data_IF_754557957518
#
_entry.id   IF_754557957518
#
_cell.length_a   1.000
_cell.length_b   1.000
_cell.length_c   1.000
_cell.angle_alpha   90.00
_cell.angle_beta   90.00
_cell.angle_gamma   90.00
#
_symmetry.space_group_name_H-M   'P 1'
#
loop_
_entity.id
_entity.type
_entity.pdbx_description
1 polymer ?
#
# COMPACT_ATOMS: atom_id res chain seq x y z
N UNK A 1 -58.95 -29.20 50.52
CA UNK A 1 -58.17 -28.16 50.34
C UNK A 1 -56.28 -28.74 50.30
N UNK A 2 -55.68 -29.09 49.06
CA UNK A 2 -54.75 -28.77 48.85
C UNK A 2 -53.67 -27.97 47.97
N UNK A 3 -53.03 -27.66 49.27
CA UNK A 3 -51.94 -26.20 48.87
C UNK A 3 -50.67 -26.63 48.30
N UNK A 4 -50.67 -26.53 46.81
CA UNK A 4 -49.70 -26.61 46.08
C UNK A 4 -48.93 -25.80 46.29
N UNK A 5 -47.77 -25.99 46.94
CA UNK A 5 -46.51 -25.05 47.41
C UNK A 5 -45.59 -25.32 46.23
N UNK A 6 -45.64 -25.02 45.02
CA UNK A 6 -44.27 -25.41 44.54
C UNK A 6 -43.29 -24.74 44.57
N UNK A 7 -42.15 -25.24 45.18
CA UNK A 7 -40.93 -24.93 45.63
C UNK A 7 -40.52 -24.17 44.65
N UNK A 8 -40.58 -22.57 44.64
CA UNK A 8 -39.25 -21.48 44.01
C UNK A 8 -38.19 -22.25 44.04
N UNK A 9 -37.65 -23.01 42.63
CA UNK A 9 -36.60 -23.38 42.17
C UNK A 9 -35.07 -22.37 42.86
N UNK A 10 -34.64 -22.51 43.94
CA UNK A 10 -33.34 -21.56 43.79
C UNK A 10 -32.18 -21.10 42.83
N UNK A 11 -32.35 -22.04 41.93
CA UNK A 11 -31.18 -22.49 40.87
C UNK A 11 -31.55 -21.42 39.19
N UNK A 12 -33.33 -21.58 39.73
CA UNK A 12 -34.14 -20.84 38.35
C UNK A 12 -33.70 -19.56 39.21
N UNK A 13 -34.15 -19.15 40.27
CA UNK A 13 -34.60 -17.36 40.90
C UNK A 13 -32.77 -16.66 40.62
N UNK A 14 -31.78 -17.86 41.16
CA UNK A 14 -30.10 -17.29 41.20
C UNK A 14 -29.74 -16.76 39.61
N UNK A 15 -30.02 -17.69 38.71
CA UNK A 15 -30.35 -17.35 37.18
C UNK A 15 -30.32 -16.20 36.75
N UNK A 16 -32.15 -15.98 37.14
CA UNK A 16 -32.63 -14.67 37.01
C UNK A 16 -31.98 -13.79 37.30
N UNK A 17 -31.62 -13.88 38.00
CA UNK A 17 -30.87 -12.37 38.83
C UNK A 17 -29.49 -12.09 38.25
N UNK A 18 -28.44 -13.21 38.07
CA UNK A 18 -27.36 -12.65 36.98
C UNK A 18 -27.80 -12.39 36.05
N UNK A 19 -29.00 -12.39 35.19
CA UNK A 19 -28.94 -12.08 33.71
C UNK A 19 -29.29 -10.85 33.93
N UNK A 20 -30.64 -10.77 34.99
CA UNK A 20 -30.88 -9.39 35.10
C UNK A 20 -29.56 -8.04 35.51
N UNK A 21 -28.83 -8.54 36.46
CA UNK A 21 -27.37 -7.86 36.46
C UNK A 21 -26.88 -7.60 35.55
N UNK A 22 -26.50 -8.76 34.47
CA UNK A 22 -25.50 -8.33 33.37
C UNK A 22 -26.51 -7.56 32.39
N UNK A 23 -27.59 -7.79 31.99
CA UNK A 23 -27.89 -6.90 32.00
C UNK A 23 -28.24 -4.96 31.83
N UNK A 24 -28.52 -4.67 32.82
CA UNK A 24 -28.04 -3.41 33.61
C UNK A 24 -26.73 -3.05 33.01
N UNK A 25 -25.80 -3.86 33.90
CA UNK A 25 -24.25 -3.65 33.56
C UNK A 25 -24.07 -3.08 31.98
N UNK A 26 -24.69 -3.89 31.47
CA UNK A 26 -24.35 -3.73 29.81
C UNK A 26 -24.94 -2.27 29.34
N UNK A 27 -26.04 -2.00 30.05
CA UNK A 27 -26.87 -0.63 29.33
C UNK A 27 -26.45 0.69 30.43
N UNK A 28 -26.09 0.42 31.64
CA UNK A 28 -24.95 1.47 32.14
C UNK A 28 -23.74 1.64 31.16
N UNK A 29 -22.84 0.71 30.62
CA UNK A 29 -21.71 1.18 30.38
C UNK A 29 -22.26 1.90 28.77
N UNK A 30 -23.58 1.41 27.95
CA UNK A 30 -23.42 2.14 27.02
C UNK A 30 -24.26 3.77 27.45
N UNK A 31 -24.92 3.69 28.72
CA UNK A 31 -25.04 4.99 28.82
C UNK A 31 -24.25 5.57 29.33
N UNK A 32 -22.96 5.43 30.22
CA UNK A 32 -21.46 5.96 30.00
C UNK A 32 -20.66 5.93 28.85
N UNK A 33 -21.64 5.63 27.54
CA UNK A 33 -20.44 5.70 26.43
C UNK A 33 -19.42 4.44 26.26
N UNK A 34 -19.47 3.99 26.95
CA UNK A 34 -18.44 3.00 26.85
C UNK A 34 -18.37 1.96 26.09
N UNK A 35 -19.64 1.83 25.51
CA UNK A 35 -20.13 0.69 24.37
C UNK A 35 -21.17 1.45 23.50
N UNK A 36 -21.26 1.29 22.46
CA UNK A 36 -21.94 1.32 21.22
C UNK A 36 -23.05 0.35 21.05
N UNK A 37 -23.17 -0.82 21.84
CA UNK A 37 -23.90 -2.05 21.42
C UNK A 37 -25.28 -1.74 21.70
N UNK A 38 -26.03 -1.91 20.88
CA UNK A 38 -27.50 -2.20 20.42
C UNK A 38 -28.16 -2.84 21.63
N UNK A 39 -29.67 -3.12 21.93
CA UNK A 39 -30.49 -3.92 22.49
C UNK A 39 -30.31 -4.84 22.28
N UNK A 40 -30.47 -5.45 20.77
CA UNK A 40 -30.13 -6.63 20.66
C UNK A 40 -29.35 -7.40 20.56
N UNK A 41 -28.08 -7.05 20.53
CA UNK A 41 -26.56 -7.22 20.72
C UNK A 41 -26.61 -7.37 22.30
N UNK A 42 -27.03 -6.37 22.82
CA UNK A 42 -26.81 -6.94 24.24
C UNK A 42 -27.60 -8.45 24.94
N UNK A 43 -28.74 -7.97 24.32
CA UNK A 43 -29.85 -9.11 24.49
C UNK A 43 -29.41 -10.63 24.12
N UNK A 44 -28.25 -10.51 22.67
CA UNK A 44 -27.51 -11.22 22.42
C UNK A 44 -26.26 -11.91 22.93
N UNK A 45 -26.07 -11.52 23.81
CA UNK A 45 -24.71 -11.28 24.76
C UNK A 45 -24.99 -12.06 26.24
N UNK A 46 -25.82 -11.69 26.50
CA UNK A 46 -26.63 -11.99 28.11
C UNK A 46 -27.30 -13.59 27.86
N UNK A 47 -28.14 -13.95 26.88
CA UNK A 47 -29.49 -14.72 26.51
C UNK A 47 -29.25 -16.08 25.60
N UNK A 48 -28.12 -15.36 24.61
CA UNK A 48 -27.37 -15.82 23.42
C UNK A 48 -28.25 -15.81 22.15
N UNK A 49 -27.67 -15.69 20.79
CA UNK A 49 -28.66 -15.95 19.93
C UNK A 49 -29.80 -16.45 20.00
N UNK A 50 -30.90 -16.13 19.65
CA UNK A 50 -31.97 -16.89 19.98
C UNK A 50 -32.23 -17.64 18.81
N UNK A 51 -31.86 -19.26 18.98
CA UNK A 51 -31.81 -20.62 18.24
C UNK A 51 -33.16 -21.11 18.28
N UNK A 52 -34.35 -21.10 19.32
CA UNK A 52 -35.52 -21.65 19.05
C UNK A 52 -36.31 -20.86 18.64
N UNK A 53 -36.58 -20.70 17.40
CA UNK A 53 -37.72 -20.43 16.56
C UNK A 53 -38.85 -21.90 16.73
N UNK A 54 -40.56 -22.20 16.78
CA UNK A 54 -40.85 -22.74 16.73
C UNK A 54 -40.53 -24.31 16.35
N UNK A 55 -39.77 -24.64 15.77
CA UNK A 55 -39.55 -26.18 15.07
C UNK A 55 -38.13 -26.50 16.21
N UNK A 56 -38.45 -27.67 16.65
CA UNK A 56 -37.83 -28.87 17.14
C UNK A 56 -37.13 -29.50 15.72
N UNK A 57 -35.84 -29.45 15.46
CA UNK A 57 -35.74 -30.79 14.88
C UNK A 57 -35.56 -32.32 15.29
N UNK A 58 -35.65 -33.04 14.05
CA UNK A 58 -35.74 -34.71 14.68
C UNK A 58 -34.19 -34.95 15.20
N UNK A 59 -34.51 -35.27 16.36
CA UNK A 59 -33.21 -35.82 17.37
C UNK A 59 -32.94 -34.86 18.65
N UNK A 60 -32.22 -35.50 19.50
CA UNK A 60 -32.08 -35.57 20.84
C UNK A 60 -30.91 -34.30 20.54
N UNK A 61 -31.32 -33.45 21.22
CA UNK A 61 -30.26 -31.68 21.31
C UNK A 61 -29.86 -31.26 20.39
N UNK A 62 -30.22 -31.37 19.25
CA UNK A 62 -29.72 -30.51 18.08
C UNK A 62 -31.02 -29.53 17.60
N UNK A 63 -30.71 -28.36 17.50
CA UNK A 63 -31.74 -27.50 16.83
C UNK A 63 -32.41 -27.33 15.14
N UNK A 64 -32.95 -26.44 14.52
CA UNK A 64 -32.95 -26.54 13.51
C UNK A 64 -32.17 -25.58 12.98
N UNK A 65 -31.47 -24.45 14.05
CA UNK A 65 -30.76 -23.57 13.68
C UNK A 65 -29.09 -24.17 13.47
N UNK A 66 -28.74 -24.97 13.99
CA UNK A 66 -27.89 -25.87 14.24
C UNK A 66 -27.62 -26.51 12.64
N UNK A 67 -28.91 -26.70 12.01
CA UNK A 67 -28.07 -27.67 10.60
C UNK A 67 -28.39 -25.99 9.42
N UNK A 68 -28.94 -25.42 9.94
CA UNK A 68 -29.53 -24.28 8.67
C UNK A 68 -28.97 -23.16 9.19
N UNK A 69 -28.58 -22.73 10.08
CA UNK A 69 -27.91 -21.62 10.60
C UNK A 69 -29.02 -20.70 10.53
N UNK A 70 -28.44 -19.61 11.81
CA UNK A 70 -29.95 -18.84 11.85
C UNK A 70 -29.98 -17.42 10.78
N UNK A 71 -31.05 -17.55 10.39
CA UNK A 71 -31.34 -16.39 9.74
C UNK A 71 -30.77 -15.17 9.79
N UNK A 72 -30.03 -14.47 9.00
CA UNK A 72 -29.39 -13.06 9.78
C UNK A 72 -30.90 -12.33 9.86
N UNK A 73 -30.95 -10.86 10.39
CA UNK A 73 -32.13 -9.95 10.51
C UNK A 73 -31.55 -9.08 9.81
N UNK A 74 -32.73 -8.53 9.06
CA UNK A 74 -32.71 -7.13 8.41
C UNK A 74 -31.93 -5.76 8.59
N UNK A 75 -31.16 -5.81 10.05
CA UNK A 75 -30.44 -5.09 10.66
C UNK A 75 -29.08 -5.49 10.77
N UNK A 76 -28.57 -6.74 10.71
CA UNK A 76 -27.51 -7.57 10.98
C UNK A 76 -27.14 -7.39 9.31
N UNK A 77 -27.86 -7.74 8.07
CA UNK A 77 -27.15 -7.43 7.07
C UNK A 77 -27.62 -6.13 6.64
N UNK A 78 -28.41 -5.05 7.42
CA UNK A 78 -27.77 -3.67 6.87
C UNK A 78 -26.38 -3.02 7.30
N UNK A 79 -25.97 -3.45 8.92
CA UNK A 79 -25.02 -3.48 9.15
C UNK A 79 -23.93 -4.03 8.32
N UNK A 80 -23.58 -4.89 7.89
CA UNK A 80 -22.46 -5.72 6.86
C UNK A 80 -22.70 -4.96 6.01
N UNK A 81 -23.84 -4.42 5.29
CA UNK A 81 -23.67 -3.18 3.64
C UNK A 81 -22.96 -2.21 3.90
N UNK A 82 -23.40 -1.63 5.35
CA UNK A 82 -22.21 -0.32 5.85
C UNK A 82 -20.92 -0.55 5.63
N UNK A 83 -20.73 -1.95 6.56
CA UNK A 83 -19.14 -2.22 6.61
C UNK A 83 -18.77 -2.87 5.35
N UNK A 84 -19.18 -3.11 4.44
CA UNK A 84 -18.80 -3.60 3.16
C UNK A 84 -18.63 -2.20 2.40
N UNK A 85 -19.77 -1.61 2.37
CA UNK A 85 -19.22 -0.01 1.41
C UNK A 85 -18.17 0.49 1.96
N UNK A 86 -18.41 0.73 3.79
CA UNK A 86 -17.43 1.16 4.24
C UNK A 86 -15.48 1.22 3.96
N UNK A 87 -15.93 -0.38 3.49
CA UNK A 87 -14.27 -0.66 3.45
C UNK A 87 -13.98 -0.67 2.02
N UNK A 88 -14.83 -1.03 1.38
CA UNK A 88 -14.93 -0.63 -0.26
C UNK A 88 -14.34 0.72 -0.77
N UNK A 89 -14.89 1.76 -0.03
CA UNK A 89 -14.51 3.26 -0.06
C UNK A 89 -13.22 3.63 0.44
N UNK A 90 -12.86 2.62 1.59
CA UNK A 90 -11.51 2.84 2.27
C UNK A 90 -10.37 2.26 1.17
N UNK A 91 -10.78 1.24 0.25
CA UNK A 91 -10.14 0.65 -0.25
C UNK A 91 -9.37 1.54 -2.26
N UNK A 92 -10.73 2.21 -2.34
CA UNK A 92 -10.83 2.87 -3.75
C UNK A 92 -9.90 4.08 -2.75
N UNK A 93 -9.88 4.68 -2.02
CA UNK A 93 -9.27 5.96 -1.80
C UNK A 93 -7.75 5.24 -1.87
N UNK A 94 -7.27 4.48 -0.97
CA UNK A 94 -5.85 3.96 -0.87
C UNK A 94 -5.15 3.28 -2.42
N UNK A 95 -6.28 3.17 -3.51
CA UNK A 95 -6.20 2.66 -4.65
C UNK A 95 -5.76 4.27 -5.62
N UNK A 96 -6.25 5.07 -5.30
CA UNK A 96 -6.25 6.22 -5.52
C UNK A 96 -5.39 6.80 -5.31
N UNK A 97 -4.54 7.15 -3.93
CA UNK A 97 -3.76 7.68 -3.40
C UNK A 97 -2.16 6.72 -3.93
N UNK A 98 -2.18 5.71 -4.20
CA UNK A 98 -1.13 4.71 -4.85
C UNK A 98 -0.54 5.13 -6.08
N UNK A 99 -1.86 5.21 -6.99
CA UNK A 99 -1.48 5.74 -8.00
C UNK A 99 -1.26 7.31 -8.30
N UNK A 100 -1.69 7.78 -7.69
CA UNK A 100 -1.03 9.35 -7.18
C UNK A 100 0.32 9.50 -6.87
N UNK A 101 0.53 9.05 -5.79
CA UNK A 101 2.01 8.91 -5.84
C UNK A 101 3.05 8.23 -6.54
N UNK A 102 2.09 6.84 -7.36
CA UNK A 102 3.28 6.70 -8.90
C UNK A 102 3.09 7.25 -9.82
N UNK A 103 2.17 7.94 -10.01
CA UNK A 103 2.50 9.70 -10.96
C UNK A 103 3.19 10.45 -10.90
N UNK A 104 3.20 11.02 -9.71
CA UNK A 104 4.40 11.37 -9.40
C UNK A 104 6.25 11.13 -9.43
N UNK A 105 6.33 10.09 -8.99
CA UNK A 105 7.54 9.77 -9.30
C UNK A 105 7.87 8.61 -10.67
N UNK A 106 7.15 8.80 -11.51
CA UNK A 106 6.81 9.02 -12.70
C UNK A 106 7.59 10.11 -13.46
N UNK A 107 6.61 11.08 -12.99
CA UNK A 107 7.16 12.41 -13.52
C UNK A 107 8.47 12.85 -12.76
N UNK A 108 8.90 12.96 -12.09
CA UNK A 108 10.36 13.23 -11.44
C UNK A 108 11.36 12.42 -11.71
N UNK A 109 11.04 10.68 -12.37
CA UNK A 109 11.85 10.20 -13.05
C UNK A 109 12.33 10.70 -14.08
N UNK A 110 11.20 10.63 -15.12
CA UNK A 110 11.17 11.50 -16.15
C UNK A 110 11.68 12.76 -16.48
N UNK A 111 11.68 14.30 -15.34
CA UNK A 111 12.44 14.96 -15.52
C UNK A 111 14.06 14.52 -15.23
N UNK A 112 14.39 14.16 -14.09
CA UNK A 112 15.86 13.76 -13.76
C UNK A 112 16.75 12.73 -15.26
N UNK A 113 15.50 11.76 -16.10
CA UNK A 113 16.55 11.36 -17.20
C UNK A 113 16.45 12.09 -18.25
N UNK A 114 15.42 13.52 -18.29
CA UNK A 114 15.90 14.59 -19.11
C UNK A 114 16.70 15.23 -18.94
N UNK A 115 17.25 15.56 -17.47
CA UNK A 115 18.53 16.38 -16.63
C UNK A 115 20.01 15.38 -16.94
N UNK A 116 19.97 14.28 -17.08
CA UNK A 116 20.86 13.15 -17.70
C UNK A 116 21.10 13.61 -18.62
N UNK A 117 20.14 13.86 -19.65
CA UNK A 117 20.38 13.57 -21.05
C UNK A 117 21.16 15.05 -21.58
N UNK A 118 20.46 16.16 -20.89
CA UNK A 118 21.43 17.21 -21.44
C UNK A 118 23.09 17.69 -21.01
N UNK A 119 22.79 16.57 -19.86
CA UNK A 119 24.31 16.88 -19.03
C UNK A 119 25.15 15.78 -19.73
N UNK A 120 25.02 14.62 -20.73
CA UNK A 120 25.35 13.74 -21.19
C UNK A 120 26.02 14.58 -22.70
N UNK A 121 24.82 15.04 -23.21
CA UNK A 121 24.96 15.74 -24.87
C UNK A 121 25.93 17.12 -24.26
N UNK A 122 26.04 17.93 -23.17
CA UNK A 122 27.05 18.63 -23.04
C UNK A 122 28.00 18.31 -22.66
N UNK A 123 28.27 16.85 -21.83
CA UNK A 123 29.97 15.95 -21.89
C UNK A 123 30.37 15.62 -23.45
N UNK A 124 28.95 15.18 -24.05
CA UNK A 124 29.44 14.79 -25.59
C UNK A 124 29.81 16.31 -26.13
N UNK A 125 29.33 17.29 -26.05
CA UNK A 125 30.08 18.91 -27.04
C UNK A 125 31.60 19.02 -26.16
N UNK A 126 31.27 18.75 -25.38
CA UNK A 126 32.96 19.02 -24.65
C UNK A 126 34.13 18.35 -25.14
N UNK A 127 33.76 16.84 -24.84
CA UNK A 127 34.98 15.88 -25.45
C UNK A 127 35.24 16.48 -27.33
N UNK A 128 34.00 16.40 -27.85
CA UNK A 128 34.35 16.39 -29.61
C UNK A 128 34.96 17.71 -29.98
N UNK A 129 34.97 18.92 -29.21
CA UNK A 129 35.78 20.17 -29.40
C UNK A 129 37.26 20.24 -28.57
N UNK A 130 37.26 18.84 -27.46
CA UNK A 130 38.25 19.01 -27.02
C UNK A 130 38.87 17.74 -28.33
N UNK A 131 38.52 17.15 -28.75
CA UNK A 131 39.25 15.94 -29.71
C UNK A 131 39.63 16.84 -31.01
N UNK A 132 38.58 18.16 -31.36
CA UNK A 132 38.79 18.94 -32.71
C UNK A 132 40.65 19.83 -32.46
N UNK A 133 40.25 20.27 -30.83
CA UNK A 133 41.72 20.88 -30.91
C UNK A 133 42.89 20.53 -30.46
N UNK A 134 43.06 18.54 -30.25
CA UNK A 134 43.78 17.55 -30.41
C UNK A 134 44.46 18.04 -31.91
N UNK A 135 42.94 16.88 -32.82
CA UNK A 135 43.38 17.21 -34.10
C UNK A 135 44.08 18.46 -34.55
N UNK A 136 43.66 19.73 -34.53
CA UNK A 136 44.10 20.69 -35.03
C UNK A 136 45.92 20.98 -34.02
N UNK A 137 46.08 20.68 -33.17
CA UNK A 137 47.39 20.77 -32.64
C UNK A 137 48.09 19.39 -33.63
N UNK A 138 47.97 18.48 -33.72
CA UNK A 138 48.63 17.67 -34.25
C UNK A 138 48.96 18.00 -35.91
N UNK A 139 48.05 18.27 -37.06
CA UNK A 139 48.06 18.80 -38.00
C UNK A 139 48.86 20.06 -37.98
N UNK A 140 48.96 21.05 -36.91
CA UNK A 140 50.31 22.17 -37.10
C UNK A 140 51.76 21.41 -36.63
N UNK A 141 51.82 20.65 -36.07
CA UNK A 141 52.80 19.62 -35.02
C UNK A 141 53.30 19.16 -36.79
N UNK A 142 52.45 18.29 -37.21
CA UNK A 142 52.89 17.75 -38.64
C UNK A 142 53.63 18.57 -39.32
N UNK A 143 53.08 19.40 -39.79
CA UNK A 143 53.32 20.45 -40.46
C UNK A 143 54.50 21.11 -40.51
N UNK A 144 54.71 21.64 -38.94
CA UNK A 144 55.91 22.21 -38.50
C UNK A 144 57.09 21.26 -38.67
N UNK A 145 56.77 20.16 -38.73
CA UNK A 145 57.99 18.86 -38.32
C UNK A 145 58.08 18.63 -39.96
N UNK A 146 57.01 18.62 -41.13
CA UNK A 146 57.71 18.62 -42.35
C UNK A 146 57.99 19.98 -43.03
N UNK A 147 57.80 21.11 -42.72
CA UNK A 147 58.82 22.15 -42.97
C UNK A 147 60.18 21.77 -42.51
N UNK A 148 60.40 21.32 -41.25
CA UNK A 148 61.94 21.00 -40.77
C UNK A 148 62.32 20.33 -41.48
N UNK A 149 62.12 19.29 -41.40
CA UNK A 149 62.54 18.06 -42.24
C UNK A 149 62.91 18.56 -43.88
N UNK A 150 62.11 19.19 -44.90
CA UNK A 150 62.74 19.77 -45.65
C UNK A 150 63.34 20.80 -46.08
N UNK A 151 63.81 21.83 -44.92
CA UNK A 151 65.01 22.57 -44.96
C UNK A 151 66.08 21.44 -44.48
N UNK A 152 65.88 20.87 -43.10
CA UNK A 152 67.38 19.98 -43.20
C UNK A 152 67.89 19.59 -44.33
N UNK A 153 66.95 18.84 -45.12
CA UNK A 153 67.32 18.22 -46.31
C UNK A 153 67.73 18.58 -47.39
N UNK A 154 67.12 20.06 -47.51
CA UNK A 154 67.91 21.27 -48.20
C UNK A 154 69.22 21.90 -47.78
N UNK A 155 69.29 21.85 -46.53
CA UNK A 155 70.65 22.55 -45.99
C UNK A 155 71.83 21.97 -46.35
N UNK A 156 71.68 20.22 -46.18
CA UNK A 156 72.41 18.64 -46.15
C UNK A 156 72.41 18.53 -47.72
N UNK A 157 72.05 18.82 -48.38
CA UNK A 157 72.07 18.77 -50.17
C UNK A 157 73.06 20.01 -50.63
N UNK A 158 72.60 21.19 -49.79
CA UNK A 158 73.41 22.50 -50.34
C UNK A 158 74.82 21.93 -49.57
N UNK A 159 75.38 21.65 -48.16
CA UNK A 159 76.55 21.51 -48.23
C UNK A 159 76.90 20.40 -48.16
N UNK A 160 76.73 19.24 -48.87
CA UNK A 160 76.93 17.89 -50.17
C UNK A 160 78.03 18.73 -51.20
N UNK A 161 77.19 19.57 -51.87
CA UNK A 161 77.47 20.63 -53.29
C UNK A 161 78.60 21.08 -52.85
N UNK A 162 79.28 21.94 -51.86
CA UNK A 162 80.19 22.85 -51.71
C UNK A 162 81.44 21.95 -51.02
N UNK A 163 81.50 20.97 -50.97
CA UNK A 163 82.76 19.87 -50.63
C UNK A 163 83.75 19.23 -51.51
N UNK A 164 82.87 19.31 -52.19
CA UNK A 164 84.16 18.88 -53.70
C UNK A 164 84.69 20.21 -54.06
N UNK A 165 86.11 20.58 -53.75
CA UNK A 165 86.72 21.61 -55.03
C UNK A 165 88.14 21.18 -53.86
#
# INVERSE_FOLDING_TARGET
MRTFDNPINAENLANDMHTKAAMEKLKNEREQGLDDKTNEQIFQEVFGKDRRRYLRAYGRDKSITDYFGVKPSRLDLAQHVMELKKRANESIMEAKKDLEEARKEKEQAKFEAEQAKKETEEARKEAETTRQEVDAKIEANNKMWGKKIKNMLAEFLRSSTHGDL
#
